data_IF_488986579339
#
_entry.id   IF_488986579339
#
_cell.length_a   1.000
_cell.length_b   1.000
_cell.length_c   1.000
_cell.angle_alpha   90.00
_cell.angle_beta   90.00
_cell.angle_gamma   90.00
#
_symmetry.space_group_name_H-M   'P 1'
#
loop_
_entity.id
_entity.type
_entity.pdbx_description
1 polymer ?
#
# COMPACT_ATOMS: atom_id res chain seq x y z
N UNK A 1 8.01 -21.59 2.71
CA UNK A 1 8.53 -21.01 1.13
C UNK A 1 7.03 -20.63 0.58
N UNK A 2 6.58 -19.29 0.21
CA UNK A 2 5.59 -19.03 -0.41
C UNK A 2 5.45 -19.58 -1.78
N UNK A 3 4.80 -20.93 -2.47
CA UNK A 3 4.74 -20.71 -3.95
C UNK A 3 4.36 -19.71 -4.97
N UNK A 4 5.38 -19.57 -5.39
CA UNK A 4 5.26 -18.53 -6.76
C UNK A 4 3.82 -18.39 -7.27
N UNK A 5 3.46 -19.22 -7.77
CA UNK A 5 2.15 -19.24 -8.11
C UNK A 5 1.28 -18.54 -7.48
N UNK A 6 0.87 -18.53 -6.65
CA UNK A 6 0.62 -17.63 -5.35
C UNK A 6 0.51 -15.92 -5.34
N UNK A 7 1.55 -15.42 -6.25
CA UNK A 7 2.25 -14.14 -6.40
C UNK A 7 1.43 -13.44 -8.09
N UNK A 8 1.62 -14.39 -8.66
CA UNK A 8 1.21 -14.50 -10.23
C UNK A 8 0.58 -13.09 -10.86
N UNK A 9 -0.61 -12.92 -10.12
CA UNK A 9 -1.68 -12.19 -10.10
C UNK A 9 -1.14 -10.51 -9.54
N UNK A 10 -0.61 -10.22 -8.88
CA UNK A 10 -0.10 -9.19 -7.96
C UNK A 10 1.62 -8.80 -8.92
N UNK A 11 2.53 -9.70 -9.37
CA UNK A 11 3.42 -9.59 -10.55
C UNK A 11 2.52 -8.97 -11.34
N UNK A 12 2.29 -9.55 -11.97
CA UNK A 12 1.48 -8.66 -13.48
C UNK A 12 1.10 -7.19 -13.67
N UNK A 13 0.38 -7.26 -12.13
CA UNK A 13 -0.14 -5.62 -12.08
C UNK A 13 1.04 -4.84 -11.63
N UNK A 14 2.25 -5.35 -10.75
CA UNK A 14 3.36 -4.48 -10.59
C UNK A 14 4.00 -4.37 -11.94
N UNK A 15 4.39 -5.44 -12.69
CA UNK A 15 4.72 -5.20 -14.00
C UNK A 15 4.31 -3.86 -15.06
N UNK A 16 2.51 -4.19 -14.93
CA UNK A 16 1.73 -3.23 -15.36
C UNK A 16 2.34 -1.79 -15.13
N UNK A 17 2.54 -1.54 -14.04
CA UNK A 17 3.02 0.09 -13.44
C UNK A 17 3.81 0.42 -13.77
N UNK A 18 4.92 -0.34 -15.00
CA UNK A 18 6.17 0.09 -15.19
C UNK A 18 7.05 -0.56 -14.35
N UNK A 19 7.20 -0.76 -13.40
CA UNK A 19 8.43 -1.64 -12.70
C UNK A 19 8.67 -2.98 -13.60
N UNK A 20 10.13 -3.50 -13.26
CA UNK A 20 10.79 -4.68 -13.38
C UNK A 20 10.79 -5.49 -12.52
N UNK A 21 10.23 -6.63 -13.14
CA UNK A 21 9.89 -7.64 -11.84
C UNK A 21 11.18 -8.97 -12.52
N UNK A 22 12.21 -9.46 -11.62
CA UNK A 22 13.11 -10.60 -12.16
C UNK A 22 12.95 -11.64 -11.02
N UNK A 23 12.27 -12.75 -11.42
CA UNK A 23 11.90 -13.49 -10.32
C UNK A 23 13.39 -14.60 -10.39
N UNK A 24 14.26 -14.55 -9.51
CA UNK A 24 15.24 -15.62 -8.93
C UNK A 24 14.49 -17.20 -8.13
N UNK A 25 15.45 -17.44 -8.66
CA UNK A 25 15.47 -19.58 -7.61
C UNK A 25 14.91 -18.72 -5.91
N UNK A 26 15.67 -18.30 -5.62
CA UNK A 26 16.05 -17.53 -4.01
C UNK A 26 14.95 -16.13 -3.80
N UNK A 27 14.39 -15.35 -4.52
CA UNK A 27 13.80 -14.80 -4.38
C UNK A 27 13.05 -13.98 -5.64
N UNK A 28 12.14 -12.54 -5.51
CA UNK A 28 11.47 -11.67 -6.57
C UNK A 28 12.81 -10.51 -6.26
N UNK A 29 12.88 -9.97 -7.27
CA UNK A 29 13.71 -9.02 -7.15
C UNK A 29 12.79 -7.55 -8.26
N UNK A 30 12.32 -6.41 -7.63
CA UNK A 30 11.47 -5.52 -7.90
C UNK A 30 12.48 -4.45 -7.97
N UNK A 31 12.81 -3.49 -9.29
CA UNK A 31 13.34 -2.51 -10.05
C UNK A 31 12.23 -1.48 -10.21
N UNK A 32 12.11 0.22 -9.71
CA UNK A 32 11.26 1.00 -10.45
C UNK A 32 12.49 1.68 -10.65
N UNK A 33 12.07 2.91 -12.13
CA UNK A 33 12.41 3.93 -12.22
C UNK A 33 11.32 5.18 -12.26
N UNK A 34 11.66 6.28 -11.48
CA UNK A 34 10.69 7.25 -11.23
C UNK A 34 9.63 6.77 -10.67
N UNK A 35 8.15 7.53 -11.35
CA UNK A 35 6.97 7.48 -10.95
C UNK A 35 5.82 6.31 -11.55
N UNK A 36 5.21 5.54 -10.50
CA UNK A 36 5.16 4.82 -11.47
C UNK A 36 3.53 5.06 -12.29
N UNK A 37 2.80 3.87 -13.08
CA UNK A 37 1.57 4.27 -13.77
C UNK A 37 0.84 3.86 -13.30
N UNK A 38 -0.67 4.18 -13.13
CA UNK A 38 -1.82 4.20 -12.60
C UNK A 38 -2.39 2.85 -13.43
N UNK A 39 -2.69 2.14 -12.67
CA UNK A 39 -2.94 0.60 -13.07
C UNK A 39 -4.39 0.36 -12.51
N UNK A 40 -5.78 0.16 -13.11
CA UNK A 40 -6.53 -0.23 -12.56
C UNK A 40 -6.77 -1.71 -12.07
N UNK A 41 -7.21 -2.37 -11.13
CA UNK A 41 -7.32 -3.99 -10.49
C UNK A 41 -8.99 -4.43 -9.88
N UNK A 42 -9.65 -5.13 -10.32
CA UNK A 42 -10.24 -5.81 -9.64
C UNK A 42 -10.03 -7.21 -8.31
N UNK A 43 -10.52 -7.19 -7.35
CA UNK A 43 -10.39 -8.21 -6.65
C UNK A 43 -10.84 -9.45 -6.71
N UNK A 44 -10.66 -10.18 -6.59
CA UNK A 44 -10.81 -11.82 -7.03
C UNK A 44 -10.66 -13.05 -6.23
N UNK A 45 -11.45 -13.95 -5.70
CA UNK A 45 -10.62 -15.27 -5.06
C UNK A 45 -9.55 -15.56 -5.82
N UNK A 46 -8.53 -16.82 -5.27
CA UNK A 46 -7.58 -17.01 -5.84
C UNK A 46 -7.85 -17.93 -7.30
N UNK A 47 -7.20 -17.53 -8.71
CA UNK A 47 -5.84 -17.46 -8.28
C UNK A 47 -6.13 -15.60 -9.01
N UNK A 48 -7.29 -14.65 -8.68
CA UNK A 48 -7.31 -13.04 -8.92
C UNK A 48 -6.83 -12.56 -8.07
N UNK A 49 -6.57 -11.27 -8.01
CA UNK A 49 -5.90 -10.54 -7.69
C UNK A 49 -6.79 -10.17 -5.96
N UNK A 50 -5.81 -10.98 -4.94
CA UNK A 50 -5.87 -11.19 -3.50
C UNK A 50 -6.37 -9.48 -2.88
N UNK A 51 -7.41 -9.76 -2.54
CA UNK A 51 -8.29 -8.50 -1.85
C UNK A 51 -7.10 -7.89 -0.41
N UNK A 52 -6.57 -8.82 -0.23
CA UNK A 52 -5.53 -8.45 1.10
C UNK A 52 -4.36 -7.81 0.54
N UNK A 53 -4.52 -7.49 -0.55
CA UNK A 53 -3.22 -6.75 -1.15
C UNK A 53 -3.57 -4.81 -1.60
N UNK A 54 -5.16 -5.50 -1.49
CA UNK A 54 -5.78 -3.73 -2.21
C UNK A 54 -5.26 -2.49 -1.92
N UNK A 55 -5.34 -2.50 -0.29
CA UNK A 55 -4.96 -1.34 0.50
C UNK A 55 -3.61 -1.08 0.52
N UNK A 56 -2.50 -1.63 0.29
CA UNK A 56 -1.26 -1.46 -0.13
C UNK A 56 -1.05 -0.77 -1.28
N UNK A 57 -2.10 -1.29 -2.37
CA UNK A 57 -1.89 -0.95 -4.17
C UNK A 57 -2.48 0.00 -4.14
N UNK A 58 -3.49 0.57 -3.23
CA UNK A 58 -4.19 1.73 -3.17
C UNK A 58 -3.03 2.88 -3.25
N UNK A 59 -2.45 3.23 -1.68
CA UNK A 59 -1.33 3.83 -1.41
C UNK A 59 -0.04 3.75 -2.62
N UNK A 60 -0.37 2.79 -3.35
CA UNK A 60 0.70 2.99 -4.64
C UNK A 60 0.08 3.85 -5.87
N UNK A 61 -0.86 3.54 -5.74
CA UNK A 61 -1.77 4.37 -6.43
C UNK A 61 -2.00 5.95 -6.59
N UNK A 62 -1.85 6.17 -4.88
CA UNK A 62 -1.92 7.68 -4.77
C UNK A 62 -1.05 8.66 -5.61
N UNK A 63 0.02 8.22 -5.63
CA UNK A 63 1.21 8.68 -5.98
C UNK A 63 2.04 7.93 -7.68
N UNK A 64 0.98 7.48 -8.47
CA UNK A 64 0.80 7.00 -9.90
C UNK A 64 0.68 8.23 -10.91
N UNK A 65 1.17 8.13 -11.85
CA UNK A 65 0.66 9.14 -12.94
C UNK A 65 -0.54 8.54 -13.82
N UNK A 66 -1.40 9.08 -13.63
CA UNK A 66 -3.08 8.98 -14.25
C UNK A 66 -3.69 8.51 -13.11
N UNK A 67 -5.10 8.33 -13.27
CA UNK A 67 -5.84 7.76 -12.58
C UNK A 67 -6.56 6.04 -13.08
N UNK A 68 -6.65 5.56 -11.81
CA UNK A 68 -6.57 4.43 -11.34
C UNK A 68 -8.51 3.75 -10.84
N UNK A 69 -8.97 2.50 -11.67
CA UNK A 69 -9.99 2.31 -10.63
C UNK A 69 -9.70 0.89 -9.98
N UNK A 70 -10.14 0.74 -8.79
CA UNK A 70 -9.87 -0.27 -7.54
C UNK A 70 -11.31 -0.98 -7.31
N UNK A 71 -11.83 -1.66 -7.97
CA UNK A 71 -12.85 -2.59 -7.71
C UNK A 71 -12.45 -3.82 -6.60
N UNK A 72 -13.36 -3.62 -5.41
CA UNK A 72 -13.84 -4.57 -4.56
C UNK A 72 -15.03 -5.45 -4.49
N UNK A 73 -14.48 -6.80 -5.18
CA UNK A 73 -15.61 -7.89 -5.02
C UNK A 73 -15.41 -9.26 -4.23
N UNK A 74 -14.59 -9.02 -3.01
CA UNK A 74 -14.95 -9.95 -2.26
C UNK A 74 -14.80 -9.51 -0.85
N UNK A 75 -15.19 -8.50 -0.15
CA UNK A 75 -15.38 -8.07 0.94
C UNK A 75 -15.92 -6.38 0.69
N UNK A 76 -17.03 -6.72 1.06
CA UNK A 76 -17.49 -5.54 1.53
C UNK A 76 -17.10 -4.34 2.54
N UNK A 77 -17.43 -2.93 2.45
CA UNK A 77 -16.67 -2.05 3.09
C UNK A 77 -15.11 -2.15 3.60
N UNK A 78 -14.73 -2.88 2.30
CA UNK A 78 -13.21 -2.14 2.56
C UNK A 78 -12.04 -1.03 2.24
N UNK A 79 -12.96 -0.42 2.24
CA UNK A 79 -12.23 1.31 1.96
C UNK A 79 -11.80 1.65 3.14
N UNK A 80 -11.56 1.61 4.38
CA UNK A 80 -11.68 2.04 5.57
C UNK A 80 -10.47 3.11 6.03
N UNK A 81 -9.50 2.69 4.91
CA UNK A 81 -8.06 3.42 5.10
C UNK A 81 -8.20 5.01 4.09
N UNK A 82 -9.22 5.04 3.34
CA UNK A 82 -9.36 6.05 2.30
C UNK A 82 -9.54 7.42 3.28
N UNK A 83 -10.00 7.16 4.33
CA UNK A 83 -10.08 9.40 5.22
C UNK A 83 -8.62 9.30 5.35
N UNK A 84 -7.86 8.18 6.04
CA UNK A 84 -6.11 8.68 6.38
C UNK A 84 -5.82 8.73 5.42
N UNK A 85 -5.76 8.05 4.12
CA UNK A 85 -4.89 8.49 2.93
C UNK A 85 -5.30 9.69 2.10
N UNK A 86 -6.93 10.60 2.56
CA UNK A 86 -7.22 11.76 1.84
C UNK A 86 -6.64 12.94 3.35
N UNK A 87 -6.89 12.56 4.43
CA UNK A 87 -5.38 13.14 5.43
C UNK A 87 -4.31 13.44 4.92
N UNK A 88 -3.85 13.01 4.22
CA UNK A 88 -2.25 12.51 3.20
C UNK A 88 -2.27 13.80 2.35
N UNK A 89 -3.82 13.86 1.75
CA UNK A 89 -3.79 14.41 0.65
C UNK A 89 -3.80 13.73 -0.68
N UNK A 90 -4.21 12.52 -0.50
CA UNK A 90 -4.71 11.92 -1.50
C UNK A 90 -5.96 12.21 -2.40
N UNK A 91 -6.33 12.31 -3.44
CA UNK A 91 -7.62 12.33 -4.42
C UNK A 91 -8.14 10.92 -4.71
N UNK A 92 -9.31 10.45 -3.41
CA UNK A 92 -9.75 9.31 -3.82
C UNK A 92 -11.32 9.69 -3.81
N UNK A 93 -12.33 9.18 -4.83
CA UNK A 93 -13.46 8.85 -4.59
C UNK A 93 -13.95 7.19 -4.62
N UNK A 94 -14.73 7.53 -3.70
CA UNK A 94 -15.46 5.85 -3.51
C UNK A 94 -16.76 5.88 -3.50
N UNK A 95 -17.67 4.92 -4.23
CA UNK A 95 -18.89 4.89 -4.59
C UNK A 95 -18.63 3.07 -4.42
N UNK A 96 -19.79 2.63 -3.25
CA UNK A 96 -19.88 1.62 -3.17
C UNK A 96 -18.41 0.66 -3.11
N UNK A 97 -18.92 -0.24 -3.85
CA UNK A 97 -17.19 -1.34 -3.87
C UNK A 97 -16.05 -0.85 -4.90
N UNK A 98 -16.23 0.15 -5.36
CA UNK A 98 -15.29 0.88 -6.11
C UNK A 98 -14.73 2.14 -5.63
N UNK A 99 -13.37 2.28 -5.55
CA UNK A 99 -12.34 3.76 -5.54
C UNK A 99 -11.85 4.22 -6.81
N UNK A 100 -12.00 5.51 -7.19
CA UNK A 100 -11.55 5.66 -7.87
C UNK A 100 -10.40 7.04 -8.02
N UNK A 101 -9.27 6.32 -7.62
CA UNK A 101 -7.90 7.32 -7.41
C UNK A 101 -7.07 8.13 -8.49
N UNK A 102 -6.68 9.05 -8.24
CA UNK A 102 -6.60 10.27 -8.78
C UNK A 102 -4.74 10.64 -8.55
N UNK A 103 -3.42 9.82 -8.99
CA UNK A 103 -2.54 9.48 -8.59
C UNK A 103 -2.14 11.12 -8.36
N UNK A 104 -1.32 11.75 -7.32
CA UNK A 104 -1.13 12.61 -6.68
C UNK A 104 1.12 12.56 -7.14
N UNK A 105 1.55 14.08 -7.44
CA UNK A 105 3.45 14.16 -7.35
C UNK A 105 3.59 13.37 -5.95
N UNK A 106 2.50 13.91 -5.16
CA UNK A 106 3.50 13.74 -3.71
C UNK A 106 2.07 13.53 -2.64
N UNK A 107 1.91 12.98 -1.63
CA UNK A 107 1.06 13.07 -0.51
C UNK A 107 1.98 14.10 0.32
N UNK A 108 1.21 14.77 1.39
CA UNK A 108 1.08 15.59 2.30
C UNK A 108 1.80 14.69 3.67
N UNK A 109 2.91 14.90 4.33
CA UNK A 109 3.01 13.97 5.72
C UNK A 109 1.51 14.32 6.24
N UNK A 110 1.39 13.68 7.03
CA UNK A 110 0.51 14.11 8.27
C UNK A 110 -0.15 13.21 9.91
N UNK A 111 -0.07 13.55 10.44
CA UNK A 111 -1.00 12.15 11.66
C UNK A 111 -1.93 11.42 11.30
N UNK A 112 -1.51 9.85 11.14
CA UNK A 112 -3.19 9.51 10.49
C UNK A 112 -2.89 8.17 11.76
N UNK A 113 -3.97 7.75 11.76
CA UNK A 113 -4.46 6.44 12.31
C UNK A 113 -4.91 4.94 11.65
N UNK A 114 -3.91 3.95 12.30
CA UNK A 114 -4.30 3.39 11.71
C UNK A 114 -5.69 2.25 12.37
N UNK A 115 -6.50 1.60 11.13
CA UNK A 115 -7.87 1.21 11.80
C UNK A 115 -8.16 -1.06 11.84
N UNK A 116 -7.19 -1.35 10.98
CA UNK A 116 -7.51 -2.69 10.69
C UNK A 116 -5.58 -2.99 10.20
N UNK A 117 -5.03 -4.36 10.19
CA UNK A 117 -3.85 -4.93 9.71
C UNK A 117 -3.71 -4.23 8.76
N UNK A 118 -4.14 -3.97 7.38
CA UNK A 118 -4.33 -3.64 5.93
C UNK A 118 -3.80 -2.26 5.66
N UNK A 119 -5.25 -1.65 6.38
CA UNK A 119 -4.93 -0.44 6.65
C UNK A 119 -3.33 0.42 7.08
N UNK A 120 -2.73 -0.33 8.35
CA UNK A 120 -1.66 -0.26 8.76
C UNK A 120 -0.73 -0.12 7.83
N UNK A 121 -0.42 -1.37 7.13
CA UNK A 121 0.60 -1.40 5.91
C UNK A 121 0.58 0.18 4.98
N UNK A 122 -0.47 0.29 4.72
CA UNK A 122 -1.39 0.84 3.56
C UNK A 122 -0.43 2.60 4.27
N UNK A 123 -1.02 2.97 5.06
CA UNK A 123 -0.80 3.91 5.76
C UNK A 123 0.76 4.02 5.65
N UNK A 124 1.58 3.37 6.46
CA UNK A 124 3.11 3.23 6.30
C UNK A 124 3.53 3.26 5.09
N UNK A 125 3.37 2.71 4.14
CA UNK A 125 3.77 3.04 2.78
C UNK A 125 3.48 4.35 1.87
N UNK A 126 2.40 5.06 2.39
CA UNK A 126 1.84 6.05 2.00
C UNK A 126 2.90 7.18 2.77
N UNK A 127 3.02 7.16 4.05
CA UNK A 127 4.29 8.02 4.55
C UNK A 127 5.25 7.92 4.28
N UNK A 128 6.11 6.44 4.01
CA UNK A 128 7.20 6.81 3.22
C UNK A 128 7.63 7.31 1.97
N UNK A 129 6.42 7.25 1.40
CA UNK A 129 6.09 8.20 0.19
C UNK A 129 6.36 9.46 0.22
N UNK A 130 6.08 10.54 1.29
CA UNK A 130 6.29 11.73 1.81
C UNK A 130 7.60 12.04 1.78
N UNK A 131 7.68 13.74 1.23
CA UNK A 131 8.43 14.50 1.52
C UNK A 131 8.52 14.83 3.58
N UNK A 132 8.38 14.80 4.14
CA UNK A 132 8.39 14.70 5.63
C UNK A 132 8.12 13.49 6.44
N UNK A 133 7.59 14.14 7.40
CA UNK A 133 7.45 12.96 8.85
C UNK A 133 6.25 12.73 8.92
N UNK A 134 5.40 11.50 8.96
CA UNK A 134 4.10 11.36 9.17
C UNK A 134 3.75 10.36 10.57
N UNK A 135 3.15 11.02 11.77
CA UNK A 135 2.67 10.19 12.82
C UNK A 135 1.61 8.91 12.27
N UNK A 136 1.94 7.70 12.33
CA UNK A 136 1.13 6.72 12.30
C UNK A 136 0.74 5.90 13.70
N UNK A 137 -0.48 6.35 14.27
CA UNK A 137 -0.69 6.01 15.61
C UNK A 137 -1.71 4.72 15.45
N UNK A 138 -2.07 3.78 16.17
CA UNK A 138 -2.67 2.91 17.07
C UNK A 138 -2.25 1.75 16.21
N UNK A 139 -0.52 1.16 15.80
CA UNK A 139 -0.06 0.24 14.93
C UNK A 139 -0.34 -0.87 15.99
N UNK A 140 -1.07 -1.16 17.15
CA UNK A 140 -1.25 -2.47 17.35
C UNK A 140 -1.96 -3.44 16.34
N UNK A 141 -2.52 -3.15 15.52
CA UNK A 141 -2.94 -3.89 14.40
C UNK A 141 -1.83 -4.53 13.30
N UNK A 142 -0.71 -3.59 13.38
CA UNK A 142 0.24 -4.19 12.57
C UNK A 142 1.13 -5.08 12.90
N UNK A 143 1.05 -5.04 14.70
CA UNK A 143 1.91 -5.76 15.33
C UNK A 143 1.68 -7.31 15.04
N UNK A 144 0.19 -7.65 15.02
CA UNK A 144 -0.39 -8.99 15.08
C UNK A 144 -0.34 -9.57 13.34
N UNK A 145 0.31 -8.49 12.41
CA UNK A 145 0.57 -9.35 11.09
C UNK A 145 1.67 -9.02 10.51
N UNK A 146 2.57 -8.32 10.70
CA UNK A 146 4.15 -8.18 10.20
C UNK A 146 4.66 -7.74 11.10
N UNK A 147 6.13 -8.90 11.29
CA UNK A 147 6.43 -9.13 12.68
C UNK A 147 8.12 -7.99 11.96
N UNK A 148 8.39 -7.66 12.95
CA UNK A 148 9.68 -6.60 12.54
C UNK A 148 9.87 -6.09 11.19
N UNK A 149 8.61 -5.33 11.15
CA UNK A 149 8.50 -3.87 9.72
C UNK A 149 9.25 -3.08 9.55
N UNK A 150 9.73 -2.72 11.19
CA UNK A 150 10.67 -1.68 10.54
C UNK A 150 12.13 -1.93 10.43
N UNK A 151 12.50 -2.83 11.22
CA UNK A 151 13.63 -3.75 10.62
C UNK A 151 13.89 -4.15 9.12
N UNK A 152 12.75 -4.65 8.54
CA UNK A 152 13.20 -4.80 7.00
C UNK A 152 12.86 -3.84 6.71
N UNK A 153 11.89 -2.98 6.83
CA UNK A 153 11.73 -1.94 5.86
C UNK A 153 13.35 -0.57 5.69
N UNK A 154 13.72 -0.76 7.27
CA UNK A 154 15.02 0.03 7.55
C UNK A 154 16.13 -0.91 6.74
N UNK A 155 16.43 -2.04 6.55
CA UNK A 155 17.15 -2.59 5.42
C UNK A 155 16.92 -1.96 4.12
N UNK A 156 16.10 -2.11 3.71
CA UNK A 156 15.64 -1.34 2.28
C UNK A 156 16.00 0.31 2.87
N UNK A 157 16.34 1.11 3.84
CA UNK A 157 16.47 2.46 3.53
C UNK A 157 15.72 3.56 4.18
N UNK A 158 14.26 2.80 4.54
CA UNK A 158 13.23 3.50 5.29
C UNK A 158 13.50 3.99 6.38
N UNK A 159 13.31 5.18 6.60
CA UNK A 159 13.48 5.86 8.23
C UNK A 159 12.29 5.83 8.82
N UNK A 160 12.14 4.57 9.97
CA UNK A 160 11.36 4.66 11.08
C UNK A 160 11.76 4.83 12.20
N UNK A 161 10.80 5.49 12.96
CA UNK A 161 11.17 5.08 14.36
C UNK A 161 9.75 4.85 14.92
N UNK A 162 10.06 3.71 16.03
CA UNK A 162 8.70 3.62 16.89
C UNK A 162 8.63 4.28 18.20
N UNK A 163 7.61 5.10 18.34
CA UNK A 163 7.68 5.81 19.50
C UNK A 163 6.77 5.44 20.55
N UNK A 164 7.57 4.80 21.57
CA UNK A 164 6.69 4.51 23.02
C UNK A 164 5.91 6.31 23.48
N UNK A 165 4.30 5.80 23.99
CA UNK A 165 3.88 6.66 24.43
C UNK A 165 4.29 7.02 25.97
N UNK A 166 5.02 7.29 26.42
CA UNK A 166 6.34 7.44 27.58
C UNK A 166 7.01 8.23 27.56
N UNK A 167 7.06 9.04 26.33
CA UNK A 167 7.76 10.39 26.17
C UNK A 167 7.45 11.55 25.94
N UNK A 168 6.49 11.93 26.56
CA UNK A 168 5.87 13.24 26.83
C UNK A 168 5.29 13.36 28.42
#
# INVERSE_FOLDING_TARGET
>A
HARRRHLDALLDVIVSTGANVDVREDGIQVTASGRPRAVDITTDPFPGFPTDLQAQFMALMCVAEGSSRISETVFENRFMHVPELARMGADIQVDGGVALVRGQKSLTPAPVMATDLRASVSLVLAALATEGVSEVSRIYHLDRGYSDLEDKLGSCGAKLHRINGKDG
#
